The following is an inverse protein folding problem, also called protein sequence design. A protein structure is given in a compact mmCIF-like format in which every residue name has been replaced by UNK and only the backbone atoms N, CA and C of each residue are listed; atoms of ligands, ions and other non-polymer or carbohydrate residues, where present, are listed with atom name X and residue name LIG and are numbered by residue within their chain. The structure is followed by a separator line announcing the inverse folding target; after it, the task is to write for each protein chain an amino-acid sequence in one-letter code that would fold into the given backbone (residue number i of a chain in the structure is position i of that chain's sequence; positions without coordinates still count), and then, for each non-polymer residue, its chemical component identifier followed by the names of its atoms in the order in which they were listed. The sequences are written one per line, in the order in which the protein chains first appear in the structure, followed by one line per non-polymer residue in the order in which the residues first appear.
data_IF_746979492281
#
_entry.id   IF_746979492281
#
_cell.length_a   1.000
_cell.length_b   1.000
_cell.length_c   1.000
_cell.angle_alpha   90.00
_cell.angle_beta   90.00
_cell.angle_gamma   90.00
#
_symmetry.space_group_name_H-M   'P 1'
#
loop_
_entity.id
_entity.type
_entity.pdbx_description
1 polymer ?
#
# COMPACT_ATOMS: atom_id res chain seq x y z
N UNK A 1 -14.56 66.15 -7.83
CA UNK A 1 -15.51 65.41 -7.00
C UNK A 1 -14.94 64.33 -7.45
N UNK A 2 -14.45 63.37 -6.21
CA UNK A 2 -14.28 62.17 -5.85
C UNK A 2 -15.20 61.47 -5.42
N UNK A 3 -16.48 60.81 -5.60
CA UNK A 3 -17.65 60.07 -4.58
C UNK A 3 -16.41 59.05 -3.96
N UNK A 4 -16.51 59.11 -2.51
CA UNK A 4 -15.61 57.65 -1.87
C UNK A 4 -16.72 56.69 -1.78
N UNK A 5 -16.54 55.60 -2.66
CA UNK A 5 -17.23 53.92 -2.22
C UNK A 5 -16.32 53.57 -1.07
N UNK A 6 -17.57 53.61 0.00
CA UNK A 6 -17.36 52.85 1.08
C UNK A 6 -17.55 51.39 0.97
N UNK A 7 -16.44 50.83 0.63
CA UNK A 7 -15.94 49.30 1.16
C UNK A 7 -16.56 48.88 2.30
N UNK A 8 -18.05 48.52 2.38
CA UNK A 8 -18.54 47.63 3.91
C UNK A 8 -17.69 46.64 4.18
N UNK A 9 -16.35 46.82 4.74
CA UNK A 9 -16.00 45.65 5.23
C UNK A 9 -16.31 44.67 6.24
N UNK A 10 -17.25 43.84 6.05
CA UNK A 10 -17.56 43.18 7.39
C UNK A 10 -16.65 42.22 7.77
N UNK A 11 -15.97 42.76 9.06
CA UNK A 11 -15.28 41.74 9.20
C UNK A 11 -15.68 40.32 10.20
N UNK A 12 -14.72 39.41 10.02
CA UNK A 12 -15.43 37.94 10.25
C UNK A 12 -15.82 38.16 12.38
N UNK A 13 -16.81 37.67 12.91
CA UNK A 13 -16.92 37.63 14.09
C UNK A 13 -15.69 36.83 15.13
N UNK A 14 -15.38 37.11 16.18
CA UNK A 14 -15.12 35.79 16.88
C UNK A 14 -15.82 34.62 17.30
N UNK A 15 -17.45 35.02 17.40
CA UNK A 15 -18.56 33.77 17.59
C UNK A 15 -18.42 32.80 16.28
N UNK A 16 -18.72 33.30 14.93
CA UNK A 16 -18.89 32.41 14.14
C UNK A 16 -17.70 31.67 14.00
N UNK A 17 -16.12 32.24 14.29
CA UNK A 17 -14.75 31.08 14.24
C UNK A 17 -15.02 29.96 15.35
N UNK A 18 -15.69 30.84 16.53
CA UNK A 18 -15.99 29.80 17.32
C UNK A 18 -16.83 28.76 17.40
N UNK A 19 -17.78 28.72 16.63
CA UNK A 19 -18.83 27.81 16.40
C UNK A 19 -17.94 27.06 15.17
N UNK A 20 -17.36 27.86 14.18
CA UNK A 20 -17.17 26.91 13.05
C UNK A 20 -16.37 25.55 13.49
N UNK A 21 -15.07 25.77 14.45
CA UNK A 21 -14.25 25.17 15.13
C UNK A 21 -14.86 24.10 16.19
N UNK A 22 -15.80 24.13 16.47
CA UNK A 22 -17.13 23.59 17.99
C UNK A 22 -17.39 22.89 16.53
N UNK A 23 -17.93 22.82 15.40
CA UNK A 23 -18.96 22.28 14.58
C UNK A 23 -17.46 20.88 14.08
N UNK A 24 -16.32 21.46 13.33
CA UNK A 24 -15.07 20.69 12.44
C UNK A 24 -14.50 19.81 13.84
N UNK A 25 -14.11 20.24 14.97
CA UNK A 25 -14.04 19.20 15.86
C UNK A 25 -14.88 17.69 16.31
N UNK A 26 -16.65 18.44 16.50
CA UNK A 26 -17.49 17.46 16.37
C UNK A 26 -17.31 16.31 15.33
N UNK A 27 -17.12 16.97 13.94
CA UNK A 27 -17.25 16.29 12.55
C UNK A 27 -15.28 15.33 12.89
N UNK A 28 -14.14 16.05 13.06
CA UNK A 28 -12.69 15.14 12.50
C UNK A 28 -13.18 14.15 14.29
N UNK A 29 -13.36 14.34 14.94
CA UNK A 29 -13.83 13.34 16.22
C UNK A 29 -14.00 11.72 15.50
N UNK A 30 -15.38 11.95 14.79
CA UNK A 30 -15.38 10.73 13.89
C UNK A 30 -14.50 10.31 12.74
N UNK A 31 -14.19 11.38 11.95
CA UNK A 31 -14.00 10.90 10.51
C UNK A 31 -12.34 10.99 10.49
N UNK A 32 -11.56 11.37 11.45
CA UNK A 32 -10.54 10.95 12.06
C UNK A 32 -9.86 9.23 11.84
N UNK A 33 -10.65 8.62 13.34
CA UNK A 33 -10.19 7.30 13.09
C UNK A 33 -10.75 6.53 12.15
N UNK A 34 -12.13 6.70 11.24
CA UNK A 34 -12.18 5.65 10.63
C UNK A 34 -11.46 6.28 8.91
N UNK A 35 -11.48 7.48 8.82
CA UNK A 35 -10.48 7.32 8.25
C UNK A 35 -8.73 6.50 8.09
N UNK A 36 -8.17 6.49 8.98
CA UNK A 36 -6.69 5.44 9.90
C UNK A 36 -7.51 4.60 9.18
N UNK A 37 -8.27 3.68 10.01
CA UNK A 37 -9.07 2.34 9.87
C UNK A 37 -8.90 2.26 8.28
N UNK A 38 -9.70 2.68 7.63
CA UNK A 38 -10.09 2.84 6.08
C UNK A 38 -8.29 3.22 5.08
N UNK A 39 -8.21 3.44 5.30
CA UNK A 39 -6.16 3.88 4.95
C UNK A 39 -5.47 2.56 5.15
N UNK A 40 -5.82 2.23 6.38
CA UNK A 40 -4.89 0.54 6.80
C UNK A 40 -5.34 -0.50 6.09
N UNK A 41 -6.57 -0.58 5.79
CA UNK A 41 -7.45 -1.51 4.94
C UNK A 41 -6.56 -1.31 3.70
N UNK A 42 -6.84 -0.08 2.86
CA UNK A 42 -6.17 -0.10 1.53
C UNK A 42 -4.56 -0.36 1.50
N UNK A 43 -3.90 -0.38 2.37
CA UNK A 43 -2.43 -0.97 2.92
C UNK A 43 -2.30 -2.33 2.54
N UNK A 44 -3.59 -2.82 3.46
CA UNK A 44 -4.01 -4.28 3.48
C UNK A 44 -3.90 -4.96 2.11
N UNK A 45 -4.97 -4.33 1.62
CA UNK A 45 -5.59 -4.95 0.19
C UNK A 45 -4.07 -4.88 -1.04
N UNK A 46 -3.34 -3.07 -1.09
CA UNK A 46 -2.49 -3.67 -2.02
C UNK A 46 -1.57 -4.38 -1.45
N UNK A 47 -1.31 -4.68 -0.26
CA UNK A 47 0.30 -5.58 0.24
C UNK A 47 -0.34 -6.89 -0.48
N UNK A 48 -1.73 -7.37 -0.25
CA UNK A 48 -1.89 -8.57 -0.35
C UNK A 48 -2.10 -8.94 -1.91
N UNK A 49 -2.80 -7.89 -2.77
CA UNK A 49 -2.78 -7.91 -4.42
C UNK A 49 -1.12 -8.05 -4.82
N UNK A 50 -0.57 -7.60 -4.07
CA UNK A 50 0.91 -7.38 -4.83
C UNK A 50 1.94 -8.87 -4.43
N UNK A 51 1.16 -9.46 -3.29
CA UNK A 51 1.60 -10.45 -3.17
C UNK A 51 1.01 -11.89 -4.05
N UNK A 52 -0.05 -11.67 -4.25
CA UNK A 52 -0.28 -12.37 -5.21
C UNK A 52 -0.29 -12.62 -6.68
N UNK A 53 0.16 -10.80 -6.84
CA UNK A 53 0.97 -10.75 -8.49
C UNK A 53 2.46 -11.21 -8.19
N UNK A 54 3.24 -11.38 -7.36
CA UNK A 54 4.67 -11.41 -6.95
C UNK A 54 4.27 -13.21 -7.18
N UNK A 55 3.40 -13.78 -6.68
CA UNK A 55 3.56 -15.18 -6.38
C UNK A 55 3.49 -15.82 -8.66
N UNK A 56 2.47 -14.75 -8.95
CA UNK A 56 1.75 -15.01 -10.64
C UNK A 56 2.88 -15.12 -11.45
N UNK A 57 3.61 -14.02 -11.30
CA UNK A 57 5.19 -13.60 -11.97
C UNK A 57 6.35 -14.47 -11.56
N UNK A 58 6.11 -15.20 -10.36
CA UNK A 58 6.61 -16.63 -9.99
C UNK A 58 7.09 -17.90 -10.59
N UNK A 59 5.55 -18.05 -10.52
CA UNK A 59 5.13 -18.94 -11.58
C UNK A 59 5.00 -18.72 -13.26
N UNK A 60 5.36 -17.61 -13.61
CA UNK A 60 5.48 -17.77 -14.77
C UNK A 60 6.57 -17.76 -15.54
N UNK A 61 7.41 -17.52 -14.31
CA UNK A 61 8.46 -17.45 -15.08
C UNK A 61 9.59 -18.74 -14.69
N UNK A 62 8.88 -19.50 -13.89
CA UNK A 62 9.44 -20.96 -13.86
C UNK A 62 8.32 -22.00 -14.94
N UNK A 63 7.94 -21.38 -16.24
CA UNK A 63 7.64 -22.07 -17.15
C UNK A 63 8.74 -21.67 -18.49
N UNK A 64 9.53 -20.54 -18.25
CA UNK A 64 10.68 -20.74 -19.53
C UNK A 64 11.86 -21.74 -18.88
N UNK A 65 12.51 -21.79 -19.79
CA UNK A 65 13.95 -22.64 -19.83
C UNK A 65 15.09 -22.26 -19.64
N UNK A 66 15.11 -21.30 -19.27
CA UNK A 66 16.46 -20.80 -18.59
C UNK A 66 16.21 -21.02 -17.08
N UNK A 67 17.49 -21.75 -16.34
CA UNK A 67 17.24 -21.05 -14.34
C UNK A 67 17.43 -19.83 -14.15
N UNK A 68 16.89 -19.41 -13.84
CA UNK A 68 16.95 -17.95 -12.86
C UNK A 68 16.50 -18.14 -11.52
N UNK A 69 17.68 -17.32 -11.31
CA UNK A 69 17.95 -17.18 -9.64
C UNK A 69 17.86 -15.71 -9.11
N UNK A 70 16.78 -15.13 -8.44
CA UNK A 70 16.80 -13.92 -8.13
C UNK A 70 17.50 -13.71 -7.22
N UNK A 71 18.96 -13.46 -6.53
CA UNK A 71 19.75 -12.83 -5.31
C UNK A 71 19.35 -11.25 -5.35
N UNK A 72 18.95 -10.96 -3.88
CA UNK A 72 18.94 -9.83 -3.59
C UNK A 72 18.48 -8.87 -4.19
N UNK A 73 17.21 -8.19 -4.11
CA UNK A 73 16.45 -6.86 -4.79
C UNK A 73 15.87 -6.85 -6.10
N UNK A 74 16.33 -8.18 -7.10
CA UNK A 74 15.16 -8.43 -7.98
C UNK A 74 14.37 -9.03 -7.99
N UNK A 75 13.04 -8.95 -8.75
CA UNK A 75 11.51 -8.68 -8.67
C UNK A 75 11.83 -10.67 -10.31
N UNK A 76 10.78 -11.18 -9.74
CA UNK A 76 10.48 -11.97 -11.45
C UNK A 76 9.80 -10.89 -11.75
N UNK A 77 10.16 -11.43 -13.33
CA UNK A 77 9.73 -10.91 -14.76
C UNK A 77 8.29 -11.06 -14.13
N UNK A 78 7.62 -9.39 -14.67
CA UNK A 78 6.09 -9.30 -14.87
C UNK A 78 6.01 -9.12 -13.57
N UNK A 79 6.71 -8.91 -12.30
CA UNK A 79 6.02 -8.44 -11.14
C UNK A 79 5.34 -7.12 -11.25
N UNK A 80 4.38 -6.66 -10.82
CA UNK A 80 3.83 -4.90 -11.30
C UNK A 80 4.02 -4.38 -9.78
N UNK A 81 3.95 -4.94 -8.64
CA UNK A 81 3.56 -4.47 -7.54
C UNK A 81 4.22 -3.31 -7.06
N UNK A 82 3.86 -2.32 -6.23
CA UNK A 82 5.15 -1.17 -5.90
C UNK A 82 5.37 -1.10 -4.99
N UNK A 83 5.21 -2.71 -3.96
CA UNK A 83 5.49 -2.70 -2.54
C UNK A 83 7.14 -3.93 -2.71
N UNK A 84 7.67 -3.03 -2.21
CA UNK A 84 9.57 -3.84 -2.49
C UNK A 84 9.05 -5.42 -1.19
N UNK A 85 8.92 -6.11 -1.94
CA UNK A 85 9.27 -7.39 -0.70
C UNK A 85 10.70 -7.65 -0.28
N UNK A 86 10.51 -8.15 0.85
CA UNK A 86 11.94 -8.26 1.99
C UNK A 86 11.70 -10.43 1.91
N UNK A 87 12.90 -10.28 2.00
CA UNK A 87 12.96 -12.08 2.64
C UNK A 87 12.38 -13.05 1.22
N UNK A 88 12.89 -12.30 -0.02
CA UNK A 88 12.68 -12.81 -1.42
C UNK A 88 13.33 -14.58 -1.53
N UNK A 89 12.88 -15.42 -1.75
CA UNK A 89 13.67 -16.25 -2.21
C UNK A 89 12.42 -16.65 -3.59
N UNK A 90 14.04 -16.58 -4.75
CA UNK A 90 13.27 -16.81 -6.31
C UNK A 90 14.80 -18.47 -6.54
N UNK A 91 14.00 -19.25 -7.01
CA UNK A 91 14.83 -19.94 -7.68
C UNK A 91 13.98 -20.94 -8.62
N UNK A 92 14.69 -21.05 -9.92
CA UNK A 92 14.02 -21.84 -10.99
C UNK A 92 15.05 -22.79 -11.47
N UNK A 93 14.64 -24.09 -11.64
CA UNK A 93 16.35 -24.83 -11.90
C UNK A 93 15.35 -25.98 -12.74
N UNK A 94 15.77 -25.54 -13.99
CA UNK A 94 15.16 -26.07 -15.16
C UNK A 94 15.22 -27.69 -14.91
N UNK A 95 16.50 -28.11 -14.64
CA UNK A 95 16.63 -29.69 -15.13
C UNK A 95 16.56 -30.54 -13.45
N UNK A 96 16.01 -29.50 -12.54
CA UNK A 96 15.61 -30.50 -11.35
C UNK A 96 14.12 -29.92 -11.41
N UNK A 97 12.93 -29.24 -12.18
CA UNK A 97 11.45 -28.53 -11.71
C UNK A 97 11.54 -28.21 -10.50
N UNK A 98 12.75 -27.73 -9.60
CA UNK A 98 12.61 -26.93 -8.10
C UNK A 98 12.24 -25.46 -8.76
N UNK A 99 10.87 -25.04 -7.96
CA UNK A 99 10.68 -23.73 -7.87
C UNK A 99 10.84 -23.79 -6.59
N UNK A 100 11.31 -22.31 -5.96
CA UNK A 100 11.47 -22.06 -5.01
C UNK A 100 10.54 -20.27 -5.25
N UNK A 101 9.38 -19.87 -4.79
CA UNK A 101 9.06 -19.11 -4.90
C UNK A 101 8.37 -18.34 -3.04
N UNK A 102 9.12 -17.70 -2.68
CA UNK A 102 9.04 -17.39 -1.54
C UNK A 102 9.19 -15.94 -1.27
N UNK A 103 8.35 -14.80 -0.83
CA UNK A 103 8.62 -13.07 0.02
C UNK A 103 7.78 -12.84 0.66
N UNK A 104 8.07 -11.70 1.40
CA UNK A 104 7.06 -11.17 2.27
C UNK A 104 6.77 -9.83 1.78
N UNK A 105 5.77 -9.28 2.36
CA UNK A 105 5.43 -7.93 1.84
C UNK A 105 4.59 -7.19 2.92
N UNK A 106 5.33 -6.11 3.67
CA UNK A 106 4.78 -5.17 4.41
C UNK A 106 4.09 -4.11 4.23
N UNK A 107 2.79 -3.90 5.00
CA UNK A 107 2.12 -2.95 4.33
C UNK A 107 2.47 -1.81 5.02
N UNK A 108 2.01 -0.90 4.26
CA UNK A 108 3.10 0.75 4.19
C UNK A 108 2.44 1.26 5.66
N UNK A 109 1.66 0.68 6.70
CA UNK A 109 1.47 0.96 8.10
C UNK A 109 2.62 0.26 8.56
N UNK A 110 2.85 -0.58 8.53
CA UNK A 110 4.28 -1.39 9.10
C UNK A 110 3.91 -2.62 10.13
N UNK A 111 2.08 -2.88 10.16
CA UNK A 111 1.40 -3.26 10.47
C UNK A 111 0.74 -5.13 10.73
N UNK A 112 0.95 -5.17 9.36
CA UNK A 112 0.83 -6.53 8.76
C UNK A 112 2.12 -6.90 7.84
N UNK A 113 2.17 -8.05 7.65
CA UNK A 113 3.14 -8.98 7.10
C UNK A 113 2.33 -9.97 6.35
N UNK A 114 2.54 -9.92 4.96
CA UNK A 114 2.10 -10.99 4.13
C UNK A 114 3.22 -11.85 3.33
N UNK A 115 3.38 -13.17 4.21
CA UNK A 115 4.05 -14.08 3.13
C UNK A 115 3.62 -15.26 2.64
N UNK A 116 4.07 -15.21 1.34
CA UNK A 116 3.96 -16.17 0.13
C UNK A 116 4.84 -16.78 0.11
N UNK A 117 4.10 -18.46 0.47
CA UNK A 117 5.02 -19.89 0.56
C UNK A 117 5.61 -20.56 -0.88
N UNK A 118 5.93 -21.10 -1.03
CA UNK A 118 6.47 -22.28 -2.11
C UNK A 118 4.99 -22.58 -3.20
N UNK A 119 3.64 -22.77 -2.50
CA UNK A 119 2.73 -23.53 -2.93
C UNK A 119 1.88 -22.63 -3.72
N UNK A 120 2.28 -21.07 -3.15
CA UNK A 120 1.08 -20.18 -3.56
C UNK A 120 -0.09 -19.31 -2.36
N UNK A 121 0.11 -20.22 -1.11
CA UNK A 121 -0.26 -19.70 -0.14
C UNK A 121 0.65 -18.54 0.63
N UNK A 122 -0.56 -17.78 0.88
CA UNK A 122 -0.57 -16.12 1.74
C UNK A 122 -0.97 -16.59 2.85
N UNK A 123 -0.22 -16.53 3.92
CA UNK A 123 -0.10 -15.87 5.47
C UNK A 123 -0.13 -14.96 5.87
N UNK A 124 -0.85 -14.10 6.48
CA UNK A 124 -1.28 -12.88 7.37
C UNK A 124 -0.48 -12.77 8.88
N UNK A 125 0.70 -12.05 8.96
CA UNK A 125 1.00 -11.71 10.38
C UNK A 125 1.10 -10.06 10.71
#
# INVERSE_FOLDING_TARGET
MIQKLQNNEKGFTLIELMIVIAIIGILSAIAIPNFLSYRQKGYDAKSLADAKNWYTACAASATGTTSTTFVGGAFPDGYQGTTTPTGTGFSYVGTTGIITCTAVFTNAGGSKTYTVNNTGGISES
#
